data_IF_242891789976
#
_entry.id   IF_242891789976
#
_cell.length_a   1.000
_cell.length_b   1.000
_cell.length_c   1.000
_cell.angle_alpha   90.00
_cell.angle_beta   90.00
_cell.angle_gamma   90.00
#
_symmetry.space_group_name_H-M   'P 1'
#
loop_
_entity.id
_entity.type
_entity.pdbx_description
1 polymer ?
#
# COMPACT_ATOMS: atom_id res chain seq x y z
N UNK A 1 18.47 3.24 46.62
CA UNK A 1 18.50 2.61 44.98
C UNK A 1 17.00 2.32 44.76
N UNK A 2 16.48 2.87 44.76
CA UNK A 2 14.69 2.97 44.59
C UNK A 2 14.21 3.69 43.24
N UNK A 3 14.77 3.40 42.01
CA UNK A 3 14.38 3.30 40.60
C UNK A 3 13.53 1.77 40.56
N UNK A 4 12.54 1.92 39.50
CA UNK A 4 12.16 1.03 39.66
C UNK A 4 13.06 0.38 37.73
N UNK A 5 12.74 -0.41 37.28
CA UNK A 5 13.37 -1.47 36.26
C UNK A 5 12.28 -1.29 35.18
N UNK A 6 12.49 -0.53 34.09
CA UNK A 6 11.54 -0.37 33.14
C UNK A 6 11.38 -1.72 32.60
N UNK A 7 10.44 -2.10 32.32
CA UNK A 7 9.89 -3.93 31.76
C UNK A 7 10.17 -4.13 30.54
N UNK A 8 9.97 -2.94 29.39
CA UNK A 8 10.70 -2.71 27.77
C UNK A 8 11.37 -3.75 27.74
N UNK A 9 12.65 -3.71 28.56
CA UNK A 9 13.61 -4.75 27.97
C UNK A 9 13.92 -6.09 28.63
N UNK A 10 12.62 -6.57 29.39
CA UNK A 10 12.72 -7.86 29.90
C UNK A 10 11.82 -8.59 29.32
N UNK A 11 11.18 -8.36 28.32
CA UNK A 11 9.92 -9.05 27.57
C UNK A 11 11.17 -10.24 27.35
N UNK A 12 11.87 -10.79 26.39
CA UNK A 12 12.77 -11.00 26.02
C UNK A 12 13.56 -12.18 27.30
N UNK A 13 13.71 -11.62 28.06
CA UNK A 13 14.54 -12.45 29.35
C UNK A 13 13.83 -13.69 30.01
N UNK A 14 14.71 -14.57 30.10
CA UNK A 14 14.49 -15.99 30.94
C UNK A 14 13.38 -15.42 32.35
N UNK A 15 12.13 -16.53 32.15
CA UNK A 15 11.28 -15.96 33.14
C UNK A 15 11.97 -16.54 34.43
N UNK A 16 13.04 -17.10 34.64
CA UNK A 16 14.14 -17.88 35.81
C UNK A 16 14.66 -16.63 36.25
N UNK A 17 15.36 -15.50 35.13
CA UNK A 17 15.96 -14.57 35.84
C UNK A 17 15.20 -13.52 36.53
N UNK A 18 13.72 -13.26 35.62
CA UNK A 18 13.23 -12.38 36.39
C UNK A 18 12.72 -12.74 37.93
N UNK A 19 12.34 -14.25 37.77
CA UNK A 19 11.73 -15.24 39.15
C UNK A 19 13.35 -14.50 39.96
N UNK A 20 14.57 -14.57 40.05
CA UNK A 20 15.59 -15.11 40.76
C UNK A 20 15.25 -12.89 41.32
N UNK A 21 15.38 -12.13 39.99
CA UNK A 21 15.67 -10.54 40.28
C UNK A 21 14.21 -10.03 41.30
N UNK A 22 13.30 -10.57 41.37
CA UNK A 22 12.36 -10.64 42.23
C UNK A 22 12.38 -10.85 43.92
N UNK A 23 12.55 -12.30 43.65
CA UNK A 23 13.18 -12.49 44.92
C UNK A 23 14.15 -12.21 45.69
N UNK A 24 15.36 -11.80 44.88
CA UNK A 24 16.27 -10.28 45.30
C UNK A 24 15.88 -9.50 45.99
N UNK A 25 14.68 -9.04 45.40
CA UNK A 25 13.97 -7.66 46.07
C UNK A 25 13.78 -6.42 45.37
N UNK A 26 14.41 -6.90 43.84
CA UNK A 26 14.53 -5.69 42.48
C UNK A 26 13.13 -4.91 42.37
N UNK A 27 12.42 -4.23 41.93
CA UNK A 27 11.41 -3.59 41.86
C UNK A 27 11.02 -3.12 40.26
N UNK A 28 9.98 -4.32 39.28
CA UNK A 28 9.56 -3.60 38.43
C UNK A 28 8.51 -2.90 38.03
N UNK A 29 8.34 -2.21 36.59
CA UNK A 29 7.10 -1.29 36.37
C UNK A 29 6.57 -2.38 36.49
N UNK A 30 5.21 -1.75 36.74
CA UNK A 30 3.63 -1.87 36.69
C UNK A 30 3.19 -3.06 35.87
N UNK A 31 4.12 -2.58 34.71
CA UNK A 31 3.42 -3.10 33.29
C UNK A 31 4.17 -4.75 32.93
N UNK A 32 4.71 -5.06 33.68
CA UNK A 32 5.97 -6.16 33.93
C UNK A 32 5.01 -7.22 33.23
N UNK A 33 3.64 -7.19 33.91
CA UNK A 33 2.73 -8.55 32.94
C UNK A 33 2.27 -8.11 31.64
N UNK A 34 1.75 -7.07 31.24
CA UNK A 34 1.16 -6.69 29.99
C UNK A 34 2.95 -7.10 29.12
N UNK A 35 3.53 -6.81 29.43
CA UNK A 35 4.88 -6.98 28.62
C UNK A 35 5.62 -8.62 28.37
N UNK A 36 5.13 -9.42 29.55
CA UNK A 36 5.06 -10.68 29.54
C UNK A 36 3.94 -11.55 28.60
N UNK A 37 3.11 -10.77 27.82
CA UNK A 37 2.24 -11.03 27.20
C UNK A 37 2.76 -10.50 25.64
N UNK A 38 3.05 -9.44 25.33
CA UNK A 38 3.26 -8.72 24.08
C UNK A 38 4.45 -9.68 23.72
N UNK A 39 4.97 -10.08 24.07
CA UNK A 39 6.86 -10.93 24.16
C UNK A 39 6.34 -12.37 24.29
N UNK A 40 5.03 -12.63 23.98
CA UNK A 40 4.88 -14.65 23.97
C UNK A 40 5.28 -14.98 25.50
N UNK A 41 5.97 -14.43 26.31
CA UNK A 41 6.35 -14.96 27.68
C UNK A 41 5.24 -15.64 28.39
N UNK A 42 4.49 -17.01 27.81
CA UNK A 42 3.52 -17.80 28.70
C UNK A 42 3.76 -18.20 30.10
N UNK A 43 5.60 -18.55 30.33
CA UNK A 43 5.92 -18.93 31.55
C UNK A 43 5.77 -17.82 32.54
N UNK A 44 6.41 -16.32 32.26
CA UNK A 44 6.57 -15.31 32.91
C UNK A 44 5.34 -15.36 33.20
N UNK A 45 4.31 -14.73 32.09
CA UNK A 45 3.06 -14.22 32.46
C UNK A 45 2.32 -15.07 33.43
N UNK A 46 2.35 -16.92 33.21
CA UNK A 46 1.17 -17.24 34.48
C UNK A 46 2.26 -17.51 35.64
N UNK A 47 3.13 -17.13 35.83
CA UNK A 47 3.87 -16.90 37.07
C UNK A 47 3.77 -15.99 37.83
N UNK A 48 3.79 -15.12 37.09
CA UNK A 48 3.08 -13.61 37.91
C UNK A 48 2.27 -13.38 37.88
N UNK A 49 1.08 -13.25 37.27
CA UNK A 49 -0.26 -13.56 37.60
C UNK A 49 -0.40 -14.01 39.00
N UNK A 50 0.06 -15.83 39.07
CA UNK A 50 -0.40 -16.53 40.09
C UNK A 50 0.65 -16.19 41.73
N UNK A 51 1.54 -15.28 41.22
CA UNK A 51 2.73 -15.55 42.56
C UNK A 51 3.12 -14.68 42.94
N UNK A 52 2.75 -13.09 42.36
CA UNK A 52 2.57 -11.89 42.52
C UNK A 52 1.66 -10.97 42.97
N UNK A 53 1.37 -9.91 42.73
CA UNK A 53 0.53 -8.67 43.24
C UNK A 53 0.57 -8.08 41.44
N UNK A 54 1.39 -7.99 40.75
CA UNK A 54 1.19 -7.42 39.37
C UNK A 54 -0.23 -8.10 38.74
N UNK A 55 -1.10 -6.85 38.45
CA UNK A 55 -2.27 -6.93 37.65
C UNK A 55 -1.85 -6.84 36.08
N UNK A 56 -2.76 -7.39 35.40
CA UNK A 56 -2.58 -6.74 33.61
C UNK A 56 -3.12 -5.45 33.49
N UNK A 57 -2.35 -4.29 32.69
CA UNK A 57 -2.96 -2.89 32.74
C UNK A 57 -3.63 -2.44 31.35
N UNK A 58 -3.47 -3.79 30.33
CA UNK A 58 -4.00 -3.86 29.24
C UNK A 58 -5.50 -3.85 29.43
N UNK A 59 -6.36 -2.69 28.93
CA UNK A 59 -7.91 -2.64 28.68
C UNK A 59 -8.29 -3.97 27.81
N UNK A 60 -8.03 -4.63 27.37
CA UNK A 60 -8.52 -6.13 26.79
C UNK A 60 -7.57 -7.11 26.56
N UNK A 61 -6.89 -7.84 27.31
CA UNK A 61 -5.60 -8.90 27.42
C UNK A 61 -5.84 -9.87 26.14
N UNK A 62 -7.10 -10.68 26.44
CA UNK A 62 -7.62 -11.40 25.37
C UNK A 62 -7.61 -11.40 23.98
N UNK A 63 -8.04 -9.67 23.49
CA UNK A 63 -7.96 -9.31 22.03
C UNK A 63 -6.18 -8.81 21.55
N UNK A 64 -5.20 -8.50 22.57
CA UNK A 64 -4.03 -8.67 22.57
C UNK A 64 -3.57 -9.68 22.01
N UNK A 65 -4.07 -10.84 23.16
CA UNK A 65 -3.33 -12.19 22.58
C UNK A 65 -4.28 -12.98 21.79
N UNK A 66 -5.20 -12.28 20.99
CA UNK A 66 -5.79 -12.70 19.51
C UNK A 66 -5.64 -12.65 18.35
N UNK A 67 -4.90 -10.91 18.70
CA UNK A 67 -3.94 -10.24 17.76
C UNK A 67 -3.01 -10.46 17.39
N UNK A 68 -2.26 -11.16 17.86
CA UNK A 68 -0.78 -11.53 17.73
C UNK A 68 -0.47 -13.11 17.51
N UNK A 69 -2.22 -13.83 17.52
CA UNK A 69 -1.93 -14.99 17.29
C UNK A 69 -1.48 -16.17 18.56
N UNK A 70 -1.58 -15.89 19.59
CA UNK A 70 -1.45 -16.38 21.27
C UNK A 70 -2.67 -17.45 21.23
N UNK A 71 -2.75 -18.39 20.77
CA UNK A 71 -4.42 -18.99 21.27
C UNK A 71 -4.23 -19.66 22.11
N UNK A 72 -2.79 -20.12 22.79
CA UNK A 72 -2.93 -20.95 24.28
C UNK A 72 -2.95 -19.51 25.47
N UNK A 73 -2.50 -18.53 25.23
CA UNK A 73 -3.25 -17.19 25.97
C UNK A 73 -4.31 -16.99 26.24
N UNK A 74 -5.29 -17.41 24.96
CA UNK A 74 -6.35 -16.72 24.56
C UNK A 74 -7.07 -17.60 25.39
N UNK A 75 -7.05 -19.08 25.36
CA UNK A 75 -7.62 -20.45 25.91
C UNK A 75 -7.30 -19.65 27.87
N UNK A 76 -5.91 -19.46 28.35
CA UNK A 76 -5.62 -19.98 29.30
C UNK A 76 -6.43 -18.40 30.31
N UNK A 77 -6.31 -17.26 29.36
CA UNK A 77 -7.15 -16.19 29.96
C UNK A 77 -8.46 -16.26 29.75
N UNK A 78 -9.27 -16.99 29.19
CA UNK A 78 -10.52 -17.33 29.45
C UNK A 78 -10.97 -18.13 30.53
N UNK A 79 -9.87 -19.41 30.91
CA UNK A 79 -10.50 -19.95 31.56
C UNK A 79 -9.91 -19.38 32.95
N UNK A 80 -8.54 -18.61 33.39
CA UNK A 80 -8.19 -18.69 34.72
C UNK A 80 -8.68 -17.24 35.15
N UNK A 81 -9.36 -15.95 34.20
CA UNK A 81 -9.20 -14.76 34.84
C UNK A 81 -10.65 -15.15 34.02
N UNK A 82 -11.44 -13.55 34.81
CA UNK A 82 -13.03 -13.02 34.54
C UNK A 82 -12.70 -12.16 33.35
N UNK A 83 -11.48 -11.48 32.88
CA UNK A 83 -11.41 -11.18 31.73
C UNK A 83 -11.96 -11.74 30.58
N UNK A 84 -12.85 -10.67 29.80
CA UNK A 84 -13.60 -10.96 28.56
C UNK A 84 -12.99 -10.51 27.60
N UNK A 85 -12.84 -11.20 26.18
CA UNK A 85 -12.35 -9.98 25.10
C UNK A 85 -13.90 -9.06 24.75
N UNK A 86 -13.21 -8.68 23.82
CA UNK A 86 -14.51 -7.12 22.68
C UNK A 86 -14.75 -8.14 21.15
N UNK A 87 -15.36 -7.36 20.55
CA UNK A 87 -15.47 -7.83 18.96
C UNK A 87 -13.87 -7.62 18.54
N UNK A 88 -13.00 -6.83 18.83
CA UNK A 88 -11.87 -7.26 18.21
C UNK A 88 -11.03 -7.98 18.28
N UNK A 89 -10.86 -9.09 19.37
CA UNK A 89 -10.68 -10.28 19.64
C UNK A 89 -10.76 -11.27 18.27
N UNK A 90 -12.21 -10.80 17.59
CA UNK A 90 -12.26 -12.08 16.43
C UNK A 90 -12.21 -10.61 15.19
N UNK A 91 -11.76 -9.73 14.93
CA UNK A 91 -11.98 -8.76 14.06
C UNK A 91 -10.49 -8.62 13.75
N UNK A 92 -9.58 -8.67 14.91
CA UNK A 92 -8.50 -8.78 14.60
C UNK A 92 -7.52 -10.28 13.97
N UNK A 93 -8.34 -11.32 14.64
CA UNK A 93 -7.91 -12.82 13.98
C UNK A 93 -7.96 -12.56 12.49
N UNK A 94 -9.40 -12.53 12.14
CA UNK A 94 -9.88 -12.34 11.16
C UNK A 94 -8.21 -11.25 9.93
N UNK A 95 -8.79 -10.05 10.54
CA UNK A 95 -7.40 -9.55 9.43
C UNK A 95 -6.02 -10.00 9.39
N UNK A 96 -5.45 -11.00 10.53
CA UNK A 96 -4.13 -11.65 10.94
C UNK A 96 -4.06 -12.68 10.36
N UNK A 97 -5.25 -13.38 9.87
CA UNK A 97 -5.64 -14.83 9.33
C UNK A 97 -5.08 -15.51 10.24
N UNK A 98 -5.46 -15.26 11.79
CA UNK A 98 -5.53 -16.18 12.91
C UNK A 98 -7.03 -17.16 13.06
N UNK A 99 -6.69 -18.03 11.98
CA UNK A 99 -8.07 -18.90 12.01
C UNK A 99 -8.83 -20.04 13.02
N UNK A 100 -7.33 -20.34 13.46
CA UNK A 100 -7.81 -21.05 14.83
C UNK A 100 -8.23 -20.07 16.25
N UNK A 101 -7.61 -19.20 16.40
CA UNK A 101 -8.32 -18.26 16.94
C UNK A 101 -9.32 -18.10 16.91
N UNK A 102 -10.17 -17.52 15.95
CA UNK A 102 -11.34 -17.12 15.16
C UNK A 102 -12.35 -18.58 15.31
N UNK A 103 -12.39 -19.62 15.03
CA UNK A 103 -12.97 -21.05 15.30
C UNK A 103 -12.93 -20.69 17.18
N UNK A 104 -11.81 -20.81 17.73
CA UNK A 104 -12.22 -21.00 19.02
C UNK A 104 -12.99 -19.87 19.67
N UNK A 105 -12.59 -18.63 19.49
CA UNK A 105 -13.09 -17.66 19.75
C UNK A 105 -15.12 -17.79 19.64
N UNK A 106 -15.28 -18.42 18.33
CA UNK A 106 -16.77 -18.55 17.85
C UNK A 106 -17.64 -19.49 18.55
N UNK A 107 -16.50 -20.99 19.15
CA UNK A 107 -17.26 -21.59 19.58
C UNK A 107 -17.40 -21.48 21.33
N UNK A 108 -16.55 -20.66 21.83
CA UNK A 108 -16.63 -20.57 23.18
C UNK A 108 -16.75 -19.21 24.09
N UNK A 109 -16.97 -18.01 23.05
CA UNK A 109 -17.75 -16.85 23.31
C UNK A 109 -18.71 -16.09 22.89
N UNK A 110 -19.04 -15.11 23.33
CA UNK A 110 -20.48 -15.05 22.62
C UNK A 110 -20.55 -13.13 22.00
N UNK A 111 -19.56 -12.70 22.44
CA UNK A 111 -18.99 -11.01 21.89
C UNK A 111 -19.09 -11.38 20.04
N UNK A 112 -18.61 -12.08 19.40
CA UNK A 112 -18.48 -11.89 18.01
C UNK A 112 -17.58 -11.02 17.71
N UNK A 113 -17.93 -10.82 16.42
CA UNK A 113 -17.35 -9.51 15.57
C UNK A 113 -18.09 -8.28 15.03
N UNK A 114 -17.34 -7.48 14.24
CA UNK A 114 -18.21 -6.61 13.41
C UNK A 114 -18.14 -7.45 11.96
N UNK A 115 -18.51 -6.32 11.43
CA UNK A 115 -18.04 -5.81 10.19
C UNK A 115 -16.57 -5.78 9.76
N UNK A 116 -16.05 -5.44 10.37
CA UNK A 116 -14.41 -5.55 9.77
C UNK A 116 -13.55 -6.89 10.12
N UNK A 117 -14.24 -7.79 10.63
CA UNK A 117 -13.45 -9.26 10.46
C UNK A 117 -13.50 -9.47 8.80
N UNK A 118 -14.44 -9.50 8.02
CA UNK A 118 -14.69 -10.15 6.82
C UNK A 118 -14.24 -9.04 6.01
N UNK A 119 -14.04 -7.33 6.03
CA UNK A 119 -13.88 -6.09 5.56
C UNK A 119 -12.36 -6.34 5.26
N UNK A 120 -11.81 -6.84 6.80
CA UNK A 120 -9.92 -6.67 7.04
C UNK A 120 -9.63 -8.02 6.12
N UNK A 121 -10.61 -8.99 6.58
CA UNK A 121 -9.50 -10.19 6.29
C UNK A 121 -9.40 -10.27 4.29
N UNK A 122 -9.78 -9.55 3.71
CA UNK A 122 -9.67 -9.10 1.87
C UNK A 122 -8.60 -8.42 1.79
N UNK A 123 -7.92 -7.95 3.24
CA UNK A 123 -6.44 -7.24 3.11
C UNK A 123 -5.62 -7.90 2.82
N UNK A 124 -4.12 -7.87 2.42
CA UNK A 124 -2.85 -7.79 2.28
C UNK A 124 -2.48 -8.04 3.60
N UNK A 125 -2.27 -9.00 4.04
CA UNK A 125 -1.34 -9.52 5.51
C UNK A 125 0.17 -8.87 5.57
N UNK A 126 0.23 -7.82 6.67
CA UNK A 126 1.57 -7.43 7.00
C UNK A 126 2.90 -8.37 7.30
N UNK A 127 2.70 -9.62 7.52
CA UNK A 127 3.53 -10.72 7.29
C UNK A 127 3.49 -11.56 5.65
N UNK A 128 4.22 -10.56 5.12
CA UNK A 128 4.44 -10.74 3.77
C UNK A 128 5.27 -13.41 3.55
N UNK A 129 4.30 -13.13 2.97
CA UNK A 129 5.01 -14.51 2.80
C UNK A 129 4.07 -14.49 1.62
N UNK A 130 5.05 -14.06 0.29
CA UNK A 130 4.69 -13.77 -1.41
C UNK A 130 4.43 -14.93 -2.18
N UNK A 131 3.65 -16.04 -1.66
CA UNK A 131 2.99 -17.03 -2.18
C UNK A 131 2.61 -17.22 -1.94
N UNK A 132 1.30 -18.00 -2.66
CA UNK A 132 0.05 -18.42 -3.31
C UNK A 132 -1.30 -18.94 -2.61
N UNK A 133 -0.16 -19.43 -1.58
CA UNK A 133 -1.10 -20.09 -0.45
C UNK A 133 -1.98 -19.19 0.48
N UNK A 134 -1.50 -17.72 0.82
CA UNK A 134 -2.08 -16.47 1.29
C UNK A 134 -3.17 -16.11 0.83
N UNK A 135 -3.28 -16.42 -0.36
CA UNK A 135 -4.79 -16.04 -0.93
C UNK A 135 -5.62 -17.36 -0.65
N UNK A 136 -5.18 -18.31 -1.00
CA UNK A 136 -6.13 -19.12 -0.42
C UNK A 136 -6.64 -19.45 0.94
N UNK A 137 -6.05 -18.78 1.73
CA UNK A 137 -6.35 -19.34 3.31
C UNK A 137 -7.33 -17.72 3.48
N UNK A 138 -6.93 -16.57 3.06
CA UNK A 138 -7.78 -15.69 3.07
C UNK A 138 -9.05 -15.49 2.57
N UNK A 139 -9.21 -16.05 1.75
CA UNK A 139 -10.84 -16.60 0.68
C UNK A 139 -11.50 -17.93 1.87
N UNK A 140 -10.88 -18.72 2.01
CA UNK A 140 -11.12 -19.88 3.36
C UNK A 140 -11.50 -18.81 4.65
N UNK A 141 -10.77 -17.62 5.03
CA UNK A 141 -11.53 -17.07 6.06
C UNK A 141 -12.57 -16.03 5.94
N UNK A 142 -12.71 -16.31 4.75
CA UNK A 142 -13.77 -14.87 4.22
C UNK A 142 -15.14 -15.50 3.66
N UNK A 143 -14.99 -16.74 3.01
CA UNK A 143 -16.04 -18.00 3.49
C UNK A 143 -16.22 -18.55 4.98
N UNK A 144 -15.17 -18.94 5.78
CA UNK A 144 -16.03 -18.97 6.67
C UNK A 144 -16.64 -18.11 7.39
N UNK A 145 -16.33 -17.05 7.64
CA UNK A 145 -17.08 -15.90 8.12
C UNK A 145 -18.33 -15.61 7.47
N UNK A 146 -18.54 -15.56 6.12
CA UNK A 146 -19.94 -15.59 5.44
C UNK A 146 -20.70 -16.50 5.62
N UNK A 147 -20.72 -17.86 5.80
CA UNK A 147 -21.27 -19.20 6.34
C UNK A 147 -21.70 -18.88 8.14
N UNK A 148 -20.61 -18.75 8.98
CA UNK A 148 -20.43 -18.80 10.29
C UNK A 148 -20.89 -17.73 11.03
N UNK A 149 -21.18 -16.46 10.25
CA UNK A 149 -21.31 -15.01 11.15
C UNK A 149 -22.83 -14.48 10.21
N UNK A 150 -23.22 -13.35 10.74
CA UNK A 150 -24.14 -12.65 10.44
C UNK A 150 -23.98 -11.13 9.95
N UNK A 151 -23.02 -10.79 10.55
CA UNK A 151 -22.82 -9.46 10.86
C UNK A 151 -22.23 -9.06 9.13
N UNK A 152 -21.77 -9.79 8.29
CA UNK A 152 -21.80 -9.61 7.06
C UNK A 152 -20.29 -8.41 6.90
N UNK A 153 -20.09 -7.78 5.42
CA UNK A 153 -19.44 -7.08 5.32
C UNK A 153 -19.82 -5.54 4.75
N UNK A 154 -19.04 -4.57 4.38
CA UNK A 154 -19.13 -3.60 3.89
C UNK A 154 -18.79 -3.53 2.21
N UNK A 155 -18.80 -2.54 1.74
CA UNK A 155 -17.96 -2.16 0.06
C UNK A 155 -16.36 -2.41 0.38
N UNK A 156 -16.14 -2.44 1.60
CA UNK A 156 -14.17 -2.11 1.90
C UNK A 156 -13.76 -3.88 1.88
N UNK A 157 -14.57 -4.90 1.71
CA UNK A 157 -14.17 -6.03 1.60
C UNK A 157 -14.08 -6.37 0.23
N UNK A 158 -14.89 -6.18 -0.86
CA UNK A 158 -14.87 -6.17 -2.43
C UNK A 158 -13.21 -5.06 -2.71
N UNK A 159 -13.39 -3.58 -2.34
CA UNK A 159 -12.42 -3.07 -2.56
C UNK A 159 -11.05 -2.96 -1.98
N UNK A 160 -10.73 -3.61 -1.12
CA UNK A 160 -9.90 -3.91 -0.50
C UNK A 160 -8.88 -5.30 -1.19
N UNK A 161 -9.98 -6.45 -1.63
CA UNK A 161 -9.38 -7.06 -2.07
C UNK A 161 -9.12 -6.97 -3.79
N UNK A 162 -10.10 -5.96 -4.17
CA UNK A 162 -9.57 -5.48 -5.40
C UNK A 162 -8.28 -4.49 -5.78
N UNK A 163 -8.11 -4.04 -4.87
CA UNK A 163 -6.53 -2.93 -4.73
C UNK A 163 -5.28 -3.58 -4.61
N UNK A 164 -5.52 -5.20 -4.49
CA UNK A 164 -4.34 -5.99 -3.80
C UNK A 164 -4.23 -6.92 -5.32
N UNK A 165 -5.98 -6.29 -5.87
CA UNK A 165 -5.68 -7.81 -7.17
C UNK A 165 -6.26 -9.34 -7.02
N UNK A 166 -6.70 -9.41 -5.78
CA UNK A 166 -7.18 -10.74 -5.18
C UNK A 166 -8.25 -11.33 -5.94
N UNK A 167 -8.20 -11.97 -7.19
CA UNK A 167 -9.57 -11.83 -8.14
C UNK A 167 -10.10 -13.17 -7.49
N UNK A 168 -9.55 -14.07 -6.45
CA UNK A 168 -10.92 -15.29 -6.19
C UNK A 168 -12.01 -14.39 -5.25
N UNK A 169 -11.49 -13.73 -4.35
CA UNK A 169 -11.95 -13.14 -3.29
C UNK A 169 -13.03 -12.10 -4.04
N UNK A 170 -13.02 -11.17 -4.99
CA UNK A 170 -13.63 -10.45 -5.56
C UNK A 170 -14.42 -10.98 -6.47
N UNK A 171 -14.32 -12.19 -6.93
CA UNK A 171 -15.20 -12.71 -7.87
C UNK A 171 -16.36 -13.79 -7.14
N UNK A 172 -15.45 -13.87 -5.79
CA UNK A 172 -16.81 -15.19 -5.05
C UNK A 172 -17.70 -13.46 -4.17
N UNK A 173 -16.62 -12.86 -3.34
CA UNK A 173 -17.72 -11.74 -3.08
C UNK A 173 -18.86 -11.32 -4.09
N UNK A 174 -18.53 -10.73 -5.17
CA UNK A 174 -19.19 -10.41 -6.44
C UNK A 174 -20.72 -11.42 -5.98
N UNK A 175 -20.57 -13.16 -6.69
CA UNK A 175 -21.26 -14.11 -6.49
C UNK A 175 -22.21 -14.53 -5.33
N UNK A 176 -22.19 -13.85 -4.01
CA UNK A 176 -22.35 -14.24 -2.84
C UNK A 176 -22.94 -12.89 -1.79
N UNK A 177 -22.44 -11.73 -2.06
CA UNK A 177 -22.85 -10.50 -1.51
C UNK A 177 -23.45 -9.44 -2.58
N UNK A 178 -23.89 -8.61 -1.40
CA UNK A 178 -24.59 -7.49 -2.46
C UNK A 178 -24.62 -6.05 -2.16
N UNK A 179 -22.78 -6.20 -1.12
CA UNK A 179 -22.75 -4.68 -1.22
C UNK A 179 -22.23 -4.16 -2.07
N UNK A 180 -21.51 -4.51 -3.06
CA UNK A 180 -20.98 -4.08 -3.86
C UNK A 180 -19.70 -3.64 -3.56
N UNK A 181 -19.25 -2.15 -4.69
CA UNK A 181 -17.60 -1.63 -4.42
C UNK A 181 -17.60 -0.40 -4.78
N UNK A 182 -16.80 0.28 -4.18
CA UNK A 182 -17.40 1.86 -3.95
C UNK A 182 -16.90 2.53 -5.67
N UNK A 183 -17.10 3.98 -5.43
CA UNK A 183 -16.97 4.20 -7.08
C UNK A 183 -15.75 4.36 -7.33
N UNK A 184 -14.94 4.69 -8.48
CA UNK A 184 -13.86 4.56 -8.89
C UNK A 184 -12.99 3.59 -8.58
N UNK A 185 -13.39 2.63 -8.15
CA UNK A 185 -12.69 1.06 -7.95
C UNK A 185 -11.73 0.99 -8.81
N UNK A 186 -12.27 0.66 -10.21
CA UNK A 186 -12.12 0.72 -11.56
C UNK A 186 -10.66 1.06 -11.91
N UNK A 187 -10.77 2.37 -11.89
CA UNK A 187 -9.72 3.69 -11.91
C UNK A 187 -8.13 3.01 -10.92
N UNK A 188 -8.58 2.66 -9.86
CA UNK A 188 -7.62 2.10 -8.48
C UNK A 188 -7.01 0.63 -9.37
N UNK A 189 -7.71 0.02 -9.53
CA UNK A 189 -7.41 -1.90 -9.74
C UNK A 189 -6.46 -1.45 -10.69
N UNK A 190 -6.84 -0.50 -12.49
CA UNK A 190 -6.40 -0.34 -13.02
C UNK A 190 -4.75 0.40 -12.97
N UNK A 191 -4.45 1.39 -12.02
CA UNK A 191 -3.77 2.10 -12.00
C UNK A 191 -2.37 1.05 -10.98
N UNK A 192 -2.94 0.18 -9.95
CA UNK A 192 -1.88 -0.34 -9.32
C UNK A 192 -1.28 -1.94 -10.30
N UNK A 193 -2.13 -1.90 -11.74
CA UNK A 193 -1.56 -2.78 -12.71
C UNK A 193 -2.31 -4.35 -12.85
N UNK A 194 -3.41 -4.32 -11.98
CA UNK A 194 -4.09 -5.51 -11.58
C UNK A 194 -5.11 -5.97 -13.16
N UNK A 195 -3.89 -5.87 -14.33
CA UNK A 195 -5.52 -5.89 -15.39
C UNK A 195 -6.10 -7.02 -15.80
N UNK A 196 -5.73 -8.16 -14.93
CA UNK A 196 -6.78 -9.35 -15.01
C UNK A 196 -8.22 -9.08 -14.23
N UNK A 197 -8.38 -8.22 -13.18
CA UNK A 197 -9.35 -7.55 -12.76
C UNK A 197 -9.89 -6.42 -13.25
N UNK A 198 -9.51 -5.59 -14.41
CA UNK A 198 -10.08 -4.75 -15.09
C UNK A 198 -10.61 -6.19 -16.26
N UNK A 199 -10.39 -6.76 -16.89
CA UNK A 199 -10.79 -7.44 -17.37
C UNK A 199 -12.26 -8.17 -16.92
N UNK A 200 -11.80 -8.82 -15.93
CA UNK A 200 -13.26 -9.37 -15.35
C UNK A 200 -13.96 -8.15 -14.63
N UNK A 201 -13.88 -7.07 -14.57
CA UNK A 201 -15.14 -5.37 -14.11
C UNK A 201 -15.07 -5.31 -15.83
N UNK A 202 -14.55 -5.55 -17.16
CA UNK A 202 -15.43 -5.38 -18.47
C UNK A 202 -16.23 -6.34 -18.10
N UNK A 203 -16.32 -7.58 -18.12
CA UNK A 203 -17.35 -8.82 -18.40
C UNK A 203 -18.19 -9.01 -17.22
N UNK A 204 -17.88 -8.49 -15.99
CA UNK A 204 -19.17 -8.99 -14.95
C UNK A 204 -19.84 -7.95 -14.10
N UNK A 205 -19.45 -6.58 -15.22
CA UNK A 205 -20.04 -4.46 -14.79
C UNK A 205 -20.16 -3.79 -15.72
N UNK A 206 -21.07 -2.84 -15.48
CA UNK A 206 -20.80 -1.90 -16.38
C UNK A 206 -20.09 -0.70 -16.13
N UNK A 207 -19.52 -1.11 -14.90
CA UNK A 207 -18.65 0.06 -14.63
C UNK A 207 -17.72 0.42 -15.62
N UNK A 208 -17.21 1.80 -16.06
CA UNK A 208 -16.33 2.62 -16.97
C UNK A 208 -15.07 3.08 -15.77
N UNK A 209 -14.14 3.60 -16.65
CA UNK A 209 -12.92 4.11 -16.09
C UNK A 209 -13.65 5.60 -15.77
N UNK A 210 -12.84 6.14 -15.33
CA UNK A 210 -13.44 8.41 -15.01
C UNK A 210 -12.61 8.67 -16.03
N UNK A 211 -12.88 9.86 -16.47
CA UNK A 211 -12.55 10.73 -17.61
C UNK A 211 -11.32 11.26 -17.70
N UNK A 212 -10.57 11.45 -16.31
CA UNK A 212 -9.20 11.83 -16.05
C UNK A 212 -8.17 10.26 -15.91
N UNK A 213 -8.78 8.93 -15.84
CA UNK A 213 -8.00 8.18 -15.75
C UNK A 213 -6.61 8.00 -16.68
N UNK A 214 -6.57 8.40 -17.64
CA UNK A 214 -5.39 8.91 -18.71
C UNK A 214 -4.50 9.42 -18.16
N UNK A 215 -5.14 10.58 -17.54
CA UNK A 215 -3.86 11.78 -16.86
C UNK A 215 -3.40 11.13 -15.31
N UNK A 216 -4.15 10.19 -14.94
CA UNK A 216 -4.10 9.59 -13.96
C UNK A 216 -2.72 8.18 -13.89
N UNK A 217 -3.05 7.67 -15.10
CA UNK A 217 -2.42 6.63 -15.32
C UNK A 217 -0.81 7.50 -16.11
N UNK A 218 -0.90 7.99 -16.79
CA UNK A 218 0.68 8.90 -17.29
C UNK A 218 1.50 9.22 -16.48
N UNK A 219 0.96 10.33 -14.77
CA UNK A 219 1.30 10.51 -13.58
C UNK A 219 1.63 9.78 -12.93
N UNK A 220 1.39 8.01 -12.95
CA UNK A 220 1.82 6.75 -12.21
C UNK A 220 2.66 6.38 -12.91
N UNK A 221 3.13 6.91 -14.50
CA UNK A 221 4.11 6.49 -14.99
C UNK A 221 3.15 4.93 -15.98
N UNK A 222 2.04 4.19 -15.98
CA UNK A 222 1.96 3.48 -16.51
C UNK A 222 1.90 2.93 -17.55
N UNK A 223 2.65 3.04 -18.23
CA UNK A 223 2.59 2.69 -19.62
C UNK A 223 1.63 1.91 -20.23
N UNK A 224 1.36 0.89 -19.65
CA UNK A 224 0.82 -0.62 -19.82
C UNK A 224 -1.00 -0.01 -20.06
N UNK A 225 -1.37 0.88 -18.82
CA UNK A 225 -2.65 1.52 -18.64
C UNK A 225 -3.01 2.03 -20.08
N UNK A 226 -2.09 3.26 -20.48
CA UNK A 226 -1.87 4.08 -21.57
C UNK A 226 -2.02 3.37 -22.73
N UNK A 227 -1.46 2.17 -23.13
CA UNK A 227 -1.73 1.48 -24.03
C UNK A 227 -3.19 0.75 -24.14
N UNK A 228 -3.17 0.34 -23.10
CA UNK A 228 -5.07 -0.10 -22.86
C UNK A 228 -5.98 0.78 -23.02
N UNK A 229 -5.60 1.96 -22.21
CA UNK A 229 -7.08 3.24 -22.89
C UNK A 229 -6.67 3.38 -24.50
N UNK A 230 -5.84 3.39 -24.62
CA UNK A 230 -5.51 3.90 -26.57
C UNK A 230 -6.26 2.79 -27.36
N UNK A 231 -6.10 1.55 -27.13
CA UNK A 231 -6.38 0.49 -27.78
C UNK A 231 -8.19 0.29 -27.64
N UNK A 232 -8.83 0.73 -26.57
CA UNK A 232 -10.06 1.32 -26.61
C UNK A 232 -10.76 2.71 -26.96
N UNK A 233 -9.98 3.53 -27.40
CA UNK A 233 -9.74 4.66 -27.43
C UNK A 233 -10.89 4.82 -29.36
N UNK A 234 -12.24 4.59 -28.93
CA UNK A 234 -13.22 4.78 -30.71
C UNK A 234 -12.78 5.86 -31.16
N UNK A 235 -13.18 5.87 -32.21
CA UNK A 235 -13.70 6.81 -33.20
C UNK A 235 -14.08 8.52 -32.15
N UNK A 236 -14.54 7.95 -31.43
CA UNK A 236 -15.53 8.90 -30.45
C UNK A 236 -13.91 9.53 -29.37
N UNK A 237 -12.47 9.44 -29.53
CA UNK A 237 -11.78 9.74 -28.41
C UNK A 237 -12.30 10.15 -27.20
N UNK A 238 -12.86 8.64 -26.48
CA UNK A 238 -13.64 8.88 -25.46
C UNK A 238 -12.44 9.13 -24.05
N UNK A 239 -11.24 8.60 -24.27
CA UNK A 239 -10.02 8.74 -23.41
C UNK A 239 -9.35 10.46 -23.51
N UNK A 240 -9.88 11.49 -24.71
CA UNK A 240 -9.56 12.54 -24.89
C UNK A 240 -8.17 12.58 -24.84
N UNK A 241 -7.64 11.96 -26.03
CA UNK A 241 -5.89 11.57 -26.16
C UNK A 241 -5.69 12.89 -27.07
N UNK A 242 -5.26 13.83 -26.55
CA UNK A 242 -4.92 15.01 -27.36
C UNK A 242 -3.33 15.74 -26.60
N UNK A 243 -3.32 17.06 -27.53
CA UNK A 243 -1.83 17.83 -27.38
C UNK A 243 -1.75 17.87 -25.39
N UNK A 244 -2.81 17.89 -24.72
CA UNK A 244 -2.56 18.20 -23.22
C UNK A 244 -1.92 16.66 -22.83
N UNK A 245 -2.08 15.96 -23.33
CA UNK A 245 -1.44 14.24 -22.99
C UNK A 245 -0.31 14.24 -23.11
N UNK A 246 0.00 14.76 -24.28
CA UNK A 246 1.54 14.65 -24.68
C UNK A 246 2.22 15.78 -23.61
N UNK A 247 1.82 16.95 -23.47
CA UNK A 247 2.32 18.10 -22.34
C UNK A 247 2.39 17.26 -20.81
N UNK A 248 1.20 16.72 -20.62
CA UNK A 248 1.28 15.81 -19.26
C UNK A 248 2.53 15.16 -18.82
N UNK A 249 2.83 13.99 -20.16
CA UNK A 249 3.56 13.39 -20.20
C UNK A 249 5.46 13.93 -20.04
N UNK A 250 5.60 15.21 -20.83
CA UNK A 250 6.50 15.86 -20.56
C UNK A 250 6.66 16.52 -19.52
N UNK A 251 5.39 16.74 -19.01
CA UNK A 251 5.33 17.43 -17.53
C UNK A 251 5.79 16.48 -16.56
N UNK A 252 5.75 15.36 -16.89
CA UNK A 252 5.77 14.47 -15.96
C UNK A 252 7.11 13.68 -15.85
N UNK A 253 7.84 14.11 -16.89
CA UNK A 253 9.19 13.17 -17.63
C UNK A 253 9.13 11.99 -17.37
N UNK A 254 7.72 11.72 -18.25
CA UNK A 254 7.55 9.53 -18.68
C UNK A 254 8.09 9.56 -19.94
N UNK A 255 9.19 9.70 -20.17
CA UNK A 255 10.15 8.61 -21.26
C UNK A 255 9.65 8.18 -22.15
N UNK A 256 9.04 6.73 -21.23
CA UNK A 256 8.32 5.62 -21.92
C UNK A 256 7.36 5.60 -22.51
N UNK A 257 6.48 6.67 -22.00
CA UNK A 257 5.19 7.34 -22.23
C UNK A 257 5.08 8.02 -23.71
N UNK A 258 6.11 9.01 -23.42
CA UNK A 258 6.37 10.36 -24.60
C UNK A 258 7.01 9.65 -25.73
N UNK A 259 7.91 8.98 -25.49
CA UNK A 259 8.10 7.72 -27.12
C UNK A 259 6.53 6.90 -27.38
N UNK A 260 6.43 6.20 -26.51
CA UNK A 260 5.24 5.51 -27.53
C UNK A 260 4.05 5.95 -27.78
N UNK A 261 3.63 7.64 -27.34
CA UNK A 261 3.00 8.52 -27.65
C UNK A 261 3.51 9.14 -28.80
N UNK A 262 4.45 9.41 -28.85
CA UNK A 262 4.68 10.04 -30.66
C UNK A 262 4.85 8.79 -31.56
N UNK A 263 5.09 8.00 -31.42
CA UNK A 263 4.86 6.93 -32.30
C UNK A 263 3.90 6.36 -32.43
N UNK A 264 2.82 5.99 -32.00
CA UNK A 264 1.72 5.64 -31.93
C UNK A 264 0.51 6.86 -32.01
N UNK A 265 0.38 7.97 -31.52
CA UNK A 265 -0.26 8.95 -31.40
C UNK A 265 0.17 10.75 -32.28
N UNK A 266 0.66 10.07 -33.60
CA UNK A 266 1.44 11.32 -33.46
C UNK A 266 0.98 12.21 -34.08
N UNK A 267 -0.59 12.44 -34.25
CA UNK A 267 -1.20 13.58 -33.78
C UNK A 267 -1.64 14.52 -33.06
N UNK A 268 -1.32 14.06 -32.06
CA UNK A 268 -1.60 15.22 -30.19
C UNK A 268 -0.21 15.37 -30.55
N UNK A 269 0.93 15.10 -31.01
CA UNK A 269 2.32 15.65 -30.84
C UNK A 269 2.35 17.02 -31.55
N UNK A 270 1.32 17.37 -32.55
CA UNK A 270 1.86 18.79 -33.38
C UNK A 270 0.74 19.60 -32.11
N UNK A 271 1.79 20.82 -32.14
CA UNK A 271 1.53 21.77 -31.31
C UNK A 271 1.63 21.82 -29.73
N UNK A 272 2.10 20.65 -29.42
CA UNK A 272 2.53 20.81 -28.00
C UNK A 272 3.57 21.91 -27.66
N UNK A 273 3.20 22.39 -26.58
CA UNK A 273 3.92 23.64 -26.08
C UNK A 273 5.09 23.10 -24.75
N UNK A 274 5.98 23.41 -24.70
CA UNK A 274 6.87 22.82 -24.04
C UNK A 274 7.45 24.80 -23.23
N UNK A 275 7.01 24.71 -22.30
CA UNK A 275 6.62 26.19 -21.25
C UNK A 275 7.94 26.44 -20.49
N UNK A 276 8.54 24.89 -19.82
CA UNK A 276 9.56 24.77 -18.69
C UNK A 276 10.27 23.88 -19.14
N UNK A 277 11.25 23.98 -19.91
CA UNK A 277 12.29 23.02 -20.62
C UNK A 277 13.56 22.90 -19.46
N UNK A 278 13.48 23.81 -18.39
CA UNK A 278 14.91 24.13 -17.83
C UNK A 278 15.07 23.06 -16.32
N UNK A 279 13.37 22.59 -15.95
CA UNK A 279 13.10 21.73 -15.03
C UNK A 279 13.32 20.31 -15.30
N UNK A 280 13.46 19.90 -16.10
CA UNK A 280 13.21 18.65 -17.07
C UNK A 280 14.49 17.75 -17.17
N UNK A 281 15.04 16.36 -16.61
CA UNK A 281 15.90 15.46 -16.79
C UNK A 281 16.50 15.43 -18.28
N UNK A 282 18.02 15.71 -17.79
CA UNK A 282 19.01 15.44 -19.10
C UNK A 282 18.25 14.52 -20.68
N UNK A 283 17.60 13.08 -20.09
CA UNK A 283 17.10 12.26 -21.24
C UNK A 283 15.73 12.93 -21.44
N UNK A 284 14.60 13.56 -20.97
CA UNK A 284 13.86 14.10 -21.62
C UNK A 284 14.28 15.40 -22.44
N UNK A 285 15.20 16.13 -22.09
CA UNK A 285 15.48 17.61 -22.51
C UNK A 285 16.33 17.07 -24.44
N UNK A 286 17.13 16.22 -23.89
CA UNK A 286 18.01 15.17 -25.15
C UNK A 286 16.56 14.80 -26.01
N UNK A 287 15.66 13.85 -26.06
CA UNK A 287 14.76 13.62 -26.89
C UNK A 287 13.94 14.19 -27.12
N UNK A 288 13.68 15.55 -26.46
CA UNK A 288 12.83 16.65 -27.00
C UNK A 288 13.76 17.76 -28.07
N UNK A 289 14.94 17.41 -28.11
CA UNK A 289 16.07 18.08 -28.66
C UNK A 289 16.11 17.14 -29.94
N UNK A 290 16.30 15.82 -30.21
CA UNK A 290 16.63 15.33 -31.16
C UNK A 290 15.25 15.03 -32.13
N UNK A 291 13.73 16.08 -31.39
CA UNK A 291 12.44 15.48 -32.09
C UNK A 291 11.90 16.76 -32.36
N UNK A 292 13.00 18.10 -32.02
CA UNK A 292 12.39 19.34 -31.76
C UNK A 292 11.55 19.55 -33.33
N UNK A 293 11.52 19.61 -34.49
CA UNK A 293 11.02 19.79 -35.66
C UNK A 293 9.65 19.09 -35.35
N UNK A 294 9.06 18.36 -34.54
CA UNK A 294 8.00 18.28 -33.98
C UNK A 294 6.80 18.65 -32.93
N UNK A 295 7.74 19.94 -32.25
CA UNK A 295 7.25 20.38 -31.16
C UNK A 295 7.37 21.80 -31.05
N UNK A 296 6.21 22.46 -30.22
CA UNK A 296 6.66 24.12 -30.72
C UNK A 296 6.98 24.48 -28.94
N UNK A 297 8.08 25.21 -28.96
CA UNK A 297 9.13 25.50 -27.63
C UNK A 297 8.60 27.02 -27.92
N UNK A 298 7.82 27.34 -26.67
CA UNK A 298 7.13 28.49 -26.61
C UNK A 298 8.60 29.20 -25.79
N UNK A 299 9.68 29.03 -25.07
CA UNK A 299 11.14 29.45 -24.61
C UNK A 299 12.24 28.54 -25.25
N UNK A 300 13.03 28.84 -25.59
CA UNK A 300 14.36 28.66 -25.76
C UNK A 300 14.80 28.45 -24.63
N UNK A 301 15.14 26.65 -24.20
CA UNK A 301 15.90 26.02 -23.40
C UNK A 301 17.21 27.33 -23.34
N UNK A 302 16.97 27.59 -21.80
CA UNK A 302 18.55 28.56 -20.98
C UNK A 302 19.27 27.34 -20.82
N UNK A 303 20.18 27.53 -21.94
CA UNK A 303 21.56 26.61 -22.19
C UNK A 303 22.68 26.72 -20.93
N UNK A 304 22.36 27.78 -20.23
CA UNK A 304 23.36 28.28 -18.93
C UNK A 304 23.35 27.90 -17.51
N UNK A 305 21.79 27.37 -17.47
CA UNK A 305 21.57 27.18 -16.41
C UNK A 305 21.08 25.46 -16.52
N UNK A 306 21.06 24.79 -16.95
CA UNK A 306 21.21 23.85 -17.76
C UNK A 306 22.68 23.27 -17.48
N UNK A 307 23.52 23.95 -17.82
CA UNK A 307 25.01 23.75 -17.71
C UNK A 307 25.61 23.71 -16.04
N UNK A 308 25.11 24.80 -15.72
CA UNK A 308 25.28 25.19 -14.15
C UNK A 308 24.42 24.22 -13.30
N UNK A 309 23.63 23.55 -13.69
CA UNK A 309 22.77 22.66 -12.87
C UNK A 309 23.32 21.10 -12.89
N UNK A 310 23.71 20.80 -14.27
CA UNK A 310 24.46 19.76 -14.37
C UNK A 310 25.71 19.77 -13.88
N UNK A 311 26.62 20.80 -13.78
CA UNK A 311 28.14 20.65 -13.44
C UNK A 311 27.53 20.37 -11.85
N UNK A 312 26.63 21.02 -10.93
CA UNK A 312 26.32 21.35 -9.92
C UNK A 312 26.00 19.80 -9.09
N UNK A 313 25.44 19.16 -9.87
CA UNK A 313 24.88 18.07 -9.72
C UNK A 313 25.98 16.27 -10.21
N UNK A 314 27.10 16.83 -11.24
CA UNK A 314 28.02 15.92 -11.45
C UNK A 314 26.66 14.94 -12.38
N UNK A 315 26.40 15.53 -13.14
CA UNK A 315 25.62 15.05 -14.04
C UNK A 315 26.55 15.45 -15.48
N UNK A 316 27.85 14.82 -15.34
CA UNK A 316 28.36 15.10 -16.79
C UNK A 316 28.73 14.46 -17.67
N UNK A 317 27.46 13.44 -17.90
CA UNK A 317 27.16 12.68 -19.74
C UNK A 317 26.08 14.12 -20.10
N UNK A 318 25.10 14.49 -18.96
CA UNK A 318 24.15 15.59 -19.22
C UNK A 318 24.96 17.01 -19.72
N UNK A 319 26.05 17.38 -19.19
CA UNK A 319 26.88 18.39 -19.31
C UNK A 319 27.37 18.25 -20.96
N UNK A 320 28.33 17.16 -21.18
CA UNK A 320 29.01 17.29 -22.14
C UNK A 320 27.99 16.73 -23.55
N UNK A 321 26.74 16.30 -23.61
CA UNK A 321 26.00 16.36 -24.36
C UNK A 321 25.16 17.61 -24.83
N UNK A 322 24.75 18.35 -23.69
CA UNK A 322 24.28 20.05 -23.80
C UNK A 322 25.20 20.93 -24.67
N UNK A 323 27.02 20.75 -24.06
CA UNK A 323 27.79 21.60 -24.91
C UNK A 323 27.58 21.34 -25.91
N UNK A 324 27.66 19.77 -26.72
CA UNK A 324 28.12 19.73 -27.59
C UNK A 324 26.85 19.74 -28.80
N UNK A 325 25.64 20.28 -28.24
CA UNK A 325 24.56 19.90 -29.11
C UNK A 325 23.47 20.92 -29.14
N UNK A 326 23.49 21.84 -28.13
CA UNK A 326 22.56 22.95 -28.03
C UNK A 326 23.67 24.24 -28.44
N UNK A 327 23.08 25.28 -28.71
CA UNK A 327 23.59 26.46 -29.34
C UNK A 327 23.76 27.63 -27.85
N UNK A 328 24.80 27.79 -27.55
CA UNK A 328 24.79 28.86 -26.67
C UNK A 328 25.32 30.64 -27.01
N UNK A 329 23.80 31.25 -26.95
CA UNK A 329 24.47 32.42 -27.43
C UNK A 329 25.60 32.91 -26.62
N UNK A 330 26.05 34.32 -27.48
CA UNK A 330 27.16 35.42 -26.85
C UNK A 330 27.16 35.84 -25.87
N UNK A 331 25.70 36.07 -25.56
CA UNK A 331 25.09 36.65 -24.08
C UNK A 331 24.99 34.98 -23.30
N UNK A 332 24.84 34.35 -23.54
CA UNK A 332 24.99 33.47 -22.13
C UNK A 332 26.60 33.20 -21.87
N UNK A 333 26.88 32.43 -23.07
CA UNK A 333 29.07 33.12 -22.87
C UNK A 333 29.56 34.08 -21.52
N UNK A 334 29.02 34.72 -21.73
CA UNK A 334 29.14 35.88 -21.00
C UNK A 334 28.93 35.42 -19.53
N UNK A 335 27.49 34.97 -19.44
CA UNK A 335 27.57 34.68 -17.84
C UNK A 335 27.41 33.33 -17.32
N UNK A 336 28.48 32.67 -18.14
CA UNK A 336 29.23 31.38 -17.89
C UNK A 336 30.28 31.76 -17.42
N UNK A 337 31.23 32.82 -17.97
CA UNK A 337 32.86 33.10 -17.80
C UNK A 337 32.93 34.26 -16.19
N UNK A 338 31.61 34.58 -15.89
CA UNK A 338 31.38 35.27 -14.75
C UNK A 338 31.55 34.47 -13.56
#
# INVERSE_FOLDING_TARGET
MTEELPADNFGYCQTETIQRMLRYGFKFSEDLLDMALIFENQKLFKWLHTNTTFQCTLESPMDRAAEYGYIEFVKWLSENTTTGCTTDAMDKSAELGHFHILEWLHLNRSEGCTTNAMDNACHEYRTAIKDGVLFRKQLEMVKWLHYNRTEGCTTAAFDQAAKIGNLAIVDWLHKNRTEGFSSGILDKIALNGHMELVEWFEKNTNEEFDLDILDQSITVGNLNLVKYLHARNRDDNRYLFTTATMNHAIFKERLDIMEWLHSNVPEICKNTTIDKPLYYNYQTIKWLEEHRNQYYFQRSIDVVKCIEYYFSNSQYDALEWTLNNLSISDQQLIGIQT
#
